data_IF_624794438839
#
_entry.id   IF_624794438839
#
_cell.length_a   1.000
_cell.length_b   1.000
_cell.length_c   1.000
_cell.angle_alpha   90.00
_cell.angle_beta   90.00
_cell.angle_gamma   90.00
#
_symmetry.space_group_name_H-M   'P 1'
#
loop_
_entity.id
_entity.type
_entity.pdbx_description
1 polymer ?
#
# COMPACT_ATOMS: atom_id res chain seq x y z
N UNK A 1 -7.98 5.53 13.75
CA UNK A 1 -6.84 4.45 13.48
C UNK A 1 -5.01 5.23 13.76
N UNK A 2 -5.04 6.65 13.25
CA UNK A 2 -3.88 6.86 13.57
C UNK A 2 -3.64 7.15 14.99
N UNK A 3 -4.62 7.48 15.62
CA UNK A 3 -4.44 7.32 17.22
C UNK A 3 -4.52 6.38 18.26
N UNK A 4 -4.88 5.03 17.62
CA UNK A 4 -4.76 4.06 18.24
C UNK A 4 -3.44 3.64 17.96
N UNK A 5 -2.43 4.41 16.98
CA UNK A 5 -1.06 3.76 16.82
C UNK A 5 -0.18 4.29 17.71
N UNK A 6 -0.79 5.48 18.34
CA UNK A 6 -0.15 6.69 18.95
C UNK A 6 0.82 7.81 18.26
N UNK A 7 -0.24 8.12 17.42
CA UNK A 7 0.08 9.06 15.95
C UNK A 7 -0.91 9.78 16.24
N UNK A 8 -0.98 11.41 15.61
CA UNK A 8 -1.34 12.49 15.42
C UNK A 8 -1.62 12.77 13.44
N UNK A 9 -2.95 12.78 13.58
CA UNK A 9 -3.89 13.41 12.27
C UNK A 9 -4.42 14.54 12.56
N UNK A 10 -4.35 15.08 10.98
CA UNK A 10 -5.31 16.40 10.40
C UNK A 10 -5.20 16.80 9.16
N UNK A 11 -5.67 17.76 9.33
CA UNK A 11 -6.20 18.52 7.77
C UNK A 11 -5.58 19.82 7.95
N UNK A 12 -4.67 20.45 6.43
CA UNK A 12 -5.00 21.50 6.28
C UNK A 12 -5.98 21.75 5.02
N UNK A 13 -7.22 22.72 5.13
CA UNK A 13 -7.92 22.73 3.71
C UNK A 13 -8.28 24.20 3.41
N UNK A 14 -8.32 25.17 2.46
CA UNK A 14 -8.85 26.17 2.25
C UNK A 14 -10.00 25.61 0.95
N UNK A 15 -11.00 26.71 1.07
CA UNK A 15 -11.81 26.94 0.29
C UNK A 15 -11.98 27.04 -1.77
N UNK A 16 -12.16 25.88 -1.78
CA UNK A 16 -11.87 25.96 -3.42
C UNK A 16 -10.12 26.08 -4.10
N UNK A 17 -9.74 25.53 -2.57
CA UNK A 17 -8.74 25.42 -2.71
C UNK A 17 -7.78 23.85 -3.26
N UNK A 18 -8.90 22.93 -2.45
CA UNK A 18 -8.49 21.27 -2.05
C UNK A 18 -8.03 21.30 -0.53
N UNK A 19 -8.13 20.21 -0.12
CA UNK A 19 -7.61 19.80 1.10
C UNK A 19 -6.31 18.97 1.34
N UNK A 20 -5.31 19.00 2.63
CA UNK A 20 -4.59 18.62 2.60
C UNK A 20 -4.17 17.67 3.87
N UNK A 21 -4.44 16.29 3.74
CA UNK A 21 -4.74 14.81 4.83
C UNK A 21 -3.06 14.47 5.35
N UNK A 22 -2.75 14.62 6.54
CA UNK A 22 -1.68 14.53 6.95
C UNK A 22 -1.99 13.89 8.50
N UNK A 23 -1.03 12.80 8.78
CA UNK A 23 -0.38 12.03 9.69
C UNK A 23 0.80 11.63 10.55
N UNK A 24 0.80 11.76 11.00
CA UNK A 24 2.34 11.11 11.98
C UNK A 24 2.39 10.20 12.35
N UNK A 25 3.41 9.31 12.73
CA UNK A 25 3.48 8.08 13.62
C UNK A 25 4.97 7.70 14.20
N UNK A 26 5.06 7.00 15.21
CA UNK A 26 7.11 6.55 15.53
C UNK A 26 6.56 5.29 15.12
N UNK A 27 7.97 5.03 14.71
CA UNK A 27 7.89 3.66 14.15
C UNK A 27 9.42 3.31 14.73
N UNK A 28 9.41 2.01 15.16
CA UNK A 28 11.18 1.31 15.39
C UNK A 28 11.91 1.05 14.37
N UNK A 29 12.93 1.80 14.27
CA UNK A 29 13.96 1.44 13.16
C UNK A 29 14.17 -0.35 13.06
N UNK A 30 13.97 -0.49 11.71
CA UNK A 30 14.14 -2.37 11.61
C UNK A 30 15.71 -1.94 11.11
N UNK A 31 15.70 -3.21 11.77
CA UNK A 31 17.62 -4.31 12.13
C UNK A 31 17.93 -4.05 10.71
N UNK A 32 19.06 -4.13 10.14
CA UNK A 32 19.96 -4.87 9.34
C UNK A 32 19.62 -6.25 9.34
N UNK A 33 19.98 -7.31 10.14
CA UNK A 33 19.36 -8.40 10.10
C UNK A 33 17.56 -9.02 9.86
N UNK A 34 16.93 -7.83 10.28
CA UNK A 34 15.07 -7.90 9.59
C UNK A 34 15.12 -7.82 7.98
N UNK A 35 15.63 -6.47 7.96
CA UNK A 35 15.45 -6.13 5.93
C UNK A 35 16.92 -7.84 5.40
N UNK A 36 17.48 -8.01 6.03
CA UNK A 36 18.11 -9.53 5.05
C UNK A 36 17.13 -10.67 5.48
N UNK A 37 16.43 -10.79 6.39
CA UNK A 37 15.44 -11.94 6.55
C UNK A 37 14.04 -11.96 6.05
N UNK A 38 13.94 -10.89 5.87
CA UNK A 38 12.29 -10.29 4.93
C UNK A 38 12.74 -10.17 3.28
N UNK A 39 14.25 -10.56 2.88
CA UNK A 39 14.56 -10.22 1.29
C UNK A 39 14.78 -11.32 0.92
N UNK A 40 15.48 -12.20 2.49
CA UNK A 40 15.15 -13.70 2.06
C UNK A 40 14.37 -14.90 2.06
N UNK A 41 13.20 -14.05 2.62
CA UNK A 41 11.87 -14.67 2.71
C UNK A 41 11.28 -15.07 1.25
N UNK A 42 11.35 -16.41 0.76
CA UNK A 42 10.54 -16.04 -0.82
C UNK A 42 9.04 -15.51 -0.28
N UNK A 43 8.94 -14.93 -1.40
CA UNK A 43 7.35 -14.18 -1.16
C UNK A 43 6.38 -15.56 -1.21
N UNK A 44 5.43 -16.03 0.14
CA UNK A 44 4.72 -17.15 0.02
C UNK A 44 3.31 -16.49 -0.77
N UNK A 45 3.49 -16.96 -1.75
CA UNK A 45 2.78 -16.57 -2.93
C UNK A 45 1.25 -18.33 -2.46
N UNK A 46 0.55 -17.97 -2.04
CA UNK A 46 -0.01 -19.73 -2.17
C UNK A 46 -0.12 -20.36 -3.76
N UNK A 47 0.12 -21.58 -3.76
CA UNK A 47 -0.05 -21.88 -4.87
C UNK A 47 -1.02 -22.22 -5.47
N UNK A 48 -1.45 -20.61 -6.37
CA UNK A 48 -2.69 -20.45 -7.08
C UNK A 48 -3.16 -21.48 -8.34
N UNK A 49 -4.09 -22.52 -8.08
CA UNK A 49 -4.49 -23.10 -9.30
C UNK A 49 -4.52 -22.34 -9.95
N UNK A 50 -4.33 -22.61 -11.83
CA UNK A 50 -5.19 -22.01 -12.24
C UNK A 50 -6.10 -21.64 -12.71
N UNK A 51 -6.65 -20.63 -12.59
CA UNK A 51 -8.36 -19.96 -12.95
C UNK A 51 -8.62 -19.09 -14.25
N UNK A 52 -10.14 -19.49 -14.52
CA UNK A 52 -10.23 -18.43 -15.58
C UNK A 52 -10.66 -16.86 -14.56
N UNK A 53 -9.87 -16.34 -15.23
CA UNK A 53 -10.28 -14.48 -14.60
C UNK A 53 -10.89 -13.86 -15.62
N UNK A 54 -12.18 -13.19 -16.02
CA UNK A 54 -12.24 -12.32 -16.80
C UNK A 54 -12.08 -10.77 -16.21
N UNK A 55 -11.33 -10.36 -16.83
CA UNK A 55 -10.59 -9.34 -16.76
C UNK A 55 -11.41 -8.25 -17.75
N UNK A 56 -11.73 -7.34 -16.66
CA UNK A 56 -12.85 -6.23 -17.45
C UNK A 56 -12.01 -4.49 -17.35
N UNK A 57 -11.64 -4.23 -18.31
CA UNK A 57 -10.51 -3.07 -18.01
C UNK A 57 -11.45 -2.08 -19.19
N UNK A 58 -11.48 -0.78 -19.48
CA UNK A 58 -12.32 0.32 -19.94
C UNK A 58 -11.11 1.19 -20.87
N UNK A 59 -10.23 0.78 -21.39
CA UNK A 59 -9.48 1.18 -22.24
C UNK A 59 -8.77 -0.03 -22.62
N UNK A 60 -8.89 0.29 -23.93
CA UNK A 60 -8.73 -0.98 -25.23
C UNK A 60 -6.73 -1.60 -25.23
N UNK A 61 -6.00 -0.51 -25.04
CA UNK A 61 -4.47 -0.70 -25.14
C UNK A 61 -4.63 -1.47 -23.91
N UNK A 62 -5.17 -1.04 -22.53
CA UNK A 62 -4.91 -2.23 -21.22
C UNK A 62 -5.20 -3.50 -21.59
N UNK A 63 -6.73 -3.57 -22.17
CA UNK A 63 -7.13 -5.04 -22.58
C UNK A 63 -6.23 -5.74 -23.25
N UNK A 64 -4.83 -5.20 -24.01
CA UNK A 64 -4.05 -5.75 -24.97
C UNK A 64 -2.85 -6.28 -24.34
N UNK A 65 -2.39 -5.85 -23.37
CA UNK A 65 -1.08 -5.80 -22.82
C UNK A 65 -1.16 -6.75 -21.29
N UNK A 66 -2.58 -6.77 -20.50
CA UNK A 66 -2.86 -7.55 -19.24
C UNK A 66 -3.00 -8.72 -19.76
#
# INVERSE_FOLDING_TARGET
>A
IVEAMGGNIGVNSDGGHGSTFWFGITLSRSTKSEIERQSARPAAYPKVSPRHILLVEDNEINQKVA
#
